data_IF_272369723136
#
_entry.id   IF_272369723136
#
_cell.length_a   1.000
_cell.length_b   1.000
_cell.length_c   1.000
_cell.angle_alpha   90.00
_cell.angle_beta   90.00
_cell.angle_gamma   90.00
#
_symmetry.space_group_name_H-M   'P 1'
#
loop_
_entity.id
_entity.type
_entity.pdbx_description
1 polymer ?
#
# COMPACT_ATOMS: atom_id res chain seq x y z
N UNK A 1 -43.50 -17.21 -30.39
CA UNK A 1 -44.39 -16.69 -29.68
C UNK A 1 -43.71 -15.82 -28.20
N UNK A 2 -44.58 -14.04 -28.63
CA UNK A 2 -43.34 -13.25 -27.57
C UNK A 2 -43.88 -13.39 -26.03
N UNK A 3 -43.12 -13.15 -25.18
CA UNK A 3 -42.87 -12.07 -24.50
C UNK A 3 -42.38 -11.86 -23.70
N UNK A 4 -41.44 -10.70 -24.10
CA UNK A 4 -40.81 -9.33 -23.07
C UNK A 4 -41.74 -9.11 -21.83
N UNK A 5 -40.92 -8.71 -20.80
CA UNK A 5 -41.31 -8.14 -19.93
C UNK A 5 -40.11 -7.47 -19.31
N UNK A 6 -40.12 -6.13 -19.50
CA UNK A 6 -39.08 -4.89 -19.24
C UNK A 6 -39.64 -4.22 -17.94
N UNK A 7 -38.76 -4.22 -16.57
CA UNK A 7 -38.69 -3.59 -15.99
C UNK A 7 -37.49 -3.34 -15.05
N UNK A 8 -36.12 -2.36 -15.55
CA UNK A 8 -36.11 -0.78 -15.02
C UNK A 8 -35.44 -0.99 -13.75
N UNK A 9 -35.00 -0.47 -13.01
CA UNK A 9 -34.26 0.77 -12.15
C UNK A 9 -33.90 0.37 -10.83
N UNK A 10 -32.73 0.82 -10.03
CA UNK A 10 -32.78 1.14 -8.75
C UNK A 10 -30.67 0.97 -8.27
N UNK A 11 -30.12 1.84 -8.84
CA UNK A 11 -28.90 1.77 -8.42
C UNK A 11 -28.67 1.33 -6.87
N UNK A 12 -27.80 0.79 -6.27
CA UNK A 12 -27.74 0.98 -4.79
C UNK A 12 -25.93 1.29 -4.39
N UNK A 13 -25.76 2.55 -4.40
CA UNK A 13 -24.36 2.68 -3.73
C UNK A 13 -23.53 1.87 -2.86
N UNK A 14 -22.25 1.58 -2.88
CA UNK A 14 -21.63 1.45 -1.85
C UNK A 14 -21.09 2.51 -1.25
N UNK A 15 -21.53 2.37 0.14
CA UNK A 15 -20.86 3.31 1.21
C UNK A 15 -19.76 2.87 1.76
N UNK A 16 -18.65 4.05 1.60
CA UNK A 16 -17.42 3.82 1.85
C UNK A 16 -17.08 4.40 2.75
N UNK A 17 -17.26 3.87 4.01
CA UNK A 17 -17.01 5.48 5.09
C UNK A 17 -15.35 5.16 5.24
N UNK A 18 -15.13 6.47 5.06
CA UNK A 18 -13.72 7.28 5.56
C UNK A 18 -13.54 8.23 6.30
N UNK A 19 -12.99 8.02 7.69
CA UNK A 19 -12.40 9.08 8.49
C UNK A 19 -12.40 10.51 8.41
N UNK A 20 -13.16 10.62 9.34
CA UNK A 20 -13.17 12.03 10.27
C UNK A 20 -11.62 12.35 10.43
N UNK A 21 -11.53 13.86 9.92
CA UNK A 21 -10.05 14.56 9.74
C UNK A 21 -10.85 15.58 10.29
N UNK A 22 -11.36 16.33 11.32
CA UNK A 22 -11.63 17.80 11.49
C UNK A 22 -10.85 18.58 11.44
N UNK A 23 -10.65 19.27 10.50
CA UNK A 23 -9.91 20.30 9.46
C UNK A 23 -10.83 21.46 9.72
N UNK A 24 -11.48 22.52 10.78
CA UNK A 24 -12.68 23.40 10.68
C UNK A 24 -12.22 24.38 10.08
N UNK A 25 -12.77 24.69 9.04
CA UNK A 25 -12.90 25.73 7.60
C UNK A 25 -14.20 26.07 7.53
N UNK A 26 -14.79 27.37 8.14
CA UNK A 26 -16.03 27.89 8.23
C UNK A 26 -16.72 27.85 7.17
N UNK A 27 -17.51 27.49 6.85
CA UNK A 27 -18.44 27.80 5.90
C UNK A 27 -18.32 28.91 4.85
N UNK A 28 -17.94 29.28 3.83
CA UNK A 28 -17.67 29.93 2.59
C UNK A 28 -18.98 29.32 1.50
N UNK A 29 -20.61 29.94 1.92
CA UNK A 29 -21.76 29.14 0.74
C UNK A 29 -20.69 29.28 -0.53
N UNK A 30 -21.36 27.92 -0.80
CA UNK A 30 -21.12 27.94 -2.30
C UNK A 30 -22.67 28.35 -3.17
N UNK A 31 -22.46 30.25 -3.17
CA UNK A 31 -23.27 30.64 -3.96
C UNK A 31 -23.36 29.65 -5.69
N UNK A 32 -24.32 29.22 -6.48
CA UNK A 32 -24.25 28.70 -7.86
C UNK A 32 -23.76 30.32 -8.32
N UNK A 33 -22.34 30.34 -9.26
CA UNK A 33 -21.92 31.30 -9.43
C UNK A 33 -22.48 31.44 -11.33
N UNK A 34 -23.33 32.44 -11.65
CA UNK A 34 -23.79 32.36 -12.69
C UNK A 34 -22.93 32.78 -13.82
N UNK A 35 -23.39 32.63 -14.85
CA UNK A 35 -22.23 32.80 -16.16
C UNK A 35 -21.94 34.38 -15.85
N UNK A 36 -23.07 35.35 -15.78
CA UNK A 36 -22.98 36.57 -15.68
C UNK A 36 -21.65 36.78 -15.11
N UNK A 37 -21.63 36.68 -13.46
CA UNK A 37 -20.76 37.01 -12.63
C UNK A 37 -19.15 36.24 -13.07
N UNK A 38 -19.30 35.15 -14.05
CA UNK A 38 -18.34 34.48 -14.69
C UNK A 38 -17.57 35.65 -15.61
N UNK A 39 -18.62 36.23 -16.50
CA UNK A 39 -18.22 37.35 -17.63
C UNK A 39 -17.54 38.50 -16.67
N UNK A 40 -18.03 39.15 -15.58
CA UNK A 40 -17.73 39.95 -14.51
C UNK A 40 -16.10 39.79 -14.45
N UNK A 41 -16.12 39.15 -13.80
CA UNK A 41 -14.65 38.17 -12.92
C UNK A 41 -13.48 38.36 -14.21
N UNK A 42 -14.32 37.78 -15.90
CA UNK A 42 -13.01 37.66 -16.24
C UNK A 42 -12.65 39.17 -16.96
N UNK A 43 -13.68 39.87 -17.16
CA UNK A 43 -13.54 41.33 -17.52
C UNK A 43 -12.60 41.95 -16.27
N UNK A 44 -12.96 41.71 -15.20
CA UNK A 44 -12.13 42.26 -13.97
C UNK A 44 -10.65 41.94 -13.97
N UNK A 45 -10.52 40.36 -14.08
CA UNK A 45 -9.08 39.74 -14.78
C UNK A 45 -8.07 40.39 -16.13
N UNK A 46 -9.04 40.54 -16.84
CA UNK A 46 -8.45 41.13 -18.27
C UNK A 46 -8.19 42.38 -18.05
N UNK A 47 -8.78 43.30 -17.08
CA UNK A 47 -7.98 44.86 -16.96
C UNK A 47 -6.76 44.72 -15.94
N UNK A 48 -6.68 43.46 -15.17
CA UNK A 48 -5.93 43.77 -14.17
C UNK A 48 -4.42 42.91 -14.65
N UNK A 49 -4.62 41.89 -15.85
CA UNK A 49 -3.89 41.59 -16.75
C UNK A 49 -3.29 42.68 -17.95
N UNK A 50 -4.01 43.46 -18.45
CA UNK A 50 -4.27 44.54 -19.10
C UNK A 50 -2.87 45.56 -18.87
N UNK A 51 -3.47 45.58 -17.02
CA UNK A 51 -2.68 46.88 -16.30
C UNK A 51 -1.26 46.44 -16.11
N UNK A 52 -0.86 45.02 -16.17
CA UNK A 52 0.42 44.21 -15.44
C UNK A 52 1.08 44.18 -17.50
N UNK A 53 0.71 44.92 -18.35
CA UNK A 53 1.50 44.74 -19.32
C UNK A 53 1.69 46.68 -19.46
N UNK A 54 2.27 46.80 -18.49
CA UNK A 54 3.37 48.25 -18.82
C UNK A 54 4.62 48.09 -19.50
N UNK A 55 4.74 47.29 -20.72
CA UNK A 55 6.02 47.10 -21.54
C UNK A 55 6.65 48.81 -21.89
N UNK A 56 7.15 48.70 -20.93
CA UNK A 56 8.57 49.50 -21.33
C UNK A 56 8.90 49.64 -23.14
N UNK A 57 8.53 50.65 -22.90
CA UNK A 57 8.62 51.06 -24.73
C UNK A 57 9.56 51.02 -25.32
N UNK A 58 10.13 49.85 -25.62
CA UNK A 58 10.95 49.24 -27.13
C UNK A 58 10.55 47.95 -27.60
N UNK A 59 9.93 48.56 -28.85
CA UNK A 59 10.03 47.57 -30.47
C UNK A 59 9.62 45.89 -30.09
N UNK A 60 8.54 45.51 -30.86
CA UNK A 60 8.39 44.40 -31.44
C UNK A 60 7.38 43.42 -30.41
N UNK A 61 6.28 43.13 -31.21
CA UNK A 61 4.88 42.20 -31.14
C UNK A 61 5.64 40.80 -30.87
N UNK A 62 5.79 39.90 -29.81
CA UNK A 62 6.33 38.84 -29.66
C UNK A 62 5.60 37.76 -29.75
N UNK A 63 5.93 36.80 -31.08
CA UNK A 63 5.96 35.59 -31.07
C UNK A 63 6.56 35.19 -29.79
N UNK A 64 6.46 34.04 -28.86
CA UNK A 64 7.50 33.79 -28.02
C UNK A 64 8.69 32.84 -28.44
N UNK A 65 9.63 34.49 -28.57
CA UNK A 65 11.34 34.17 -29.15
C UNK A 65 11.59 32.53 -28.90
N UNK A 66 12.10 32.03 -29.97
CA UNK A 66 13.22 30.37 -29.51
C UNK A 66 13.86 30.76 -28.51
N UNK A 67 14.21 32.05 -27.55
CA UNK A 67 15.21 31.93 -26.77
C UNK A 67 14.40 31.78 -25.19
N UNK A 68 12.95 32.51 -25.13
CA UNK A 68 11.98 32.23 -24.01
C UNK A 68 11.91 30.86 -24.04
N UNK A 69 11.49 30.51 -25.13
CA UNK A 69 11.18 28.99 -24.93
C UNK A 69 12.49 27.70 -24.20
N UNK A 70 13.75 28.39 -25.08
CA UNK A 70 15.20 28.00 -24.25
C UNK A 70 15.90 28.12 -23.25
N UNK A 71 14.80 29.16 -22.53
CA UNK A 71 15.36 29.27 -21.07
C UNK A 71 14.43 28.75 -20.23
N UNK A 72 13.39 28.85 -20.78
CA UNK A 72 12.06 27.87 -20.31
C UNK A 72 12.27 25.99 -20.19
N UNK A 73 13.39 26.06 -21.14
CA UNK A 73 13.55 24.67 -21.85
C UNK A 73 14.76 24.07 -20.36
N UNK A 74 15.99 24.74 -20.23
CA UNK A 74 16.70 24.67 -19.49
C UNK A 74 16.02 25.08 -17.79
N UNK A 75 15.37 25.70 -17.51
CA UNK A 75 14.55 25.57 -15.91
C UNK A 75 13.98 24.50 -16.03
N UNK A 76 12.94 23.85 -16.84
CA UNK A 76 12.46 22.60 -16.69
C UNK A 76 13.54 21.22 -16.43
N UNK A 77 14.71 21.47 -17.54
CA UNK A 77 15.48 20.34 -17.12
C UNK A 77 16.08 20.43 -15.65
N UNK A 78 16.56 21.62 -15.62
CA UNK A 78 17.07 21.75 -13.77
C UNK A 78 16.08 21.15 -13.20
N UNK A 79 14.52 21.55 -13.20
CA UNK A 79 13.41 20.94 -12.27
C UNK A 79 13.27 19.62 -11.88
N UNK A 80 13.84 18.96 -13.58
CA UNK A 80 13.21 17.81 -13.69
C UNK A 80 14.50 16.87 -12.66
N UNK A 81 15.92 17.10 -12.91
CA UNK A 81 17.17 16.95 -12.18
C UNK A 81 17.10 16.96 -10.95
N UNK A 82 16.39 17.92 -10.33
CA UNK A 82 15.69 18.45 -9.07
C UNK A 82 15.31 17.45 -8.39
N UNK A 83 14.27 17.13 -8.79
CA UNK A 83 13.12 16.22 -8.74
C UNK A 83 13.76 14.53 -8.83
N UNK A 84 14.53 14.46 -9.58
CA UNK A 84 14.85 13.07 -9.51
C UNK A 84 15.94 13.12 -8.64
N UNK A 85 17.14 14.03 -8.17
CA UNK A 85 17.88 13.62 -6.56
C UNK A 85 17.02 13.62 -5.87
N UNK A 86 15.36 14.18 -5.52
CA UNK A 86 14.88 14.25 -4.58
C UNK A 86 14.29 13.30 -3.80
N UNK A 87 14.10 13.14 -5.61
CA UNK A 87 13.24 10.99 -5.51
C UNK A 87 14.12 10.00 -5.42
N UNK A 88 15.53 10.23 -5.86
CA UNK A 88 16.80 9.27 -5.19
C UNK A 88 16.86 9.47 -3.88
N UNK A 89 17.23 10.36 -3.34
CA UNK A 89 17.06 10.69 -1.74
C UNK A 89 15.97 10.50 -0.96
N UNK A 90 14.80 10.54 -1.35
CA UNK A 90 13.68 9.79 -0.67
C UNK A 90 13.02 8.12 -1.25
N UNK A 91 13.77 7.74 -1.98
CA UNK A 91 13.81 6.19 -2.74
C UNK A 91 14.92 5.50 -1.74
N UNK A 92 16.50 6.58 -1.25
CA UNK A 92 16.85 6.11 -0.03
C UNK A 92 16.32 5.97 1.08
N UNK A 93 15.88 7.00 1.77
CA UNK A 93 15.18 7.25 2.95
C UNK A 93 13.58 6.21 3.12
N UNK A 94 12.78 6.49 1.93
CA UNK A 94 11.37 5.54 2.27
C UNK A 94 11.58 3.88 2.81
N UNK A 95 11.25 3.53 3.98
CA UNK A 95 11.30 2.13 3.57
C UNK A 95 9.76 1.57 2.73
N UNK A 96 10.46 0.30 2.16
CA UNK A 96 9.46 -0.03 1.23
C UNK A 96 8.54 -1.32 2.00
N UNK A 97 7.33 -0.98 2.00
CA UNK A 97 6.32 -1.99 2.53
C UNK A 97 5.64 -2.36 0.98
N UNK A 98 5.74 -4.31 1.48
CA UNK A 98 5.15 -4.70 0.73
C UNK A 98 4.19 -5.81 1.02
N UNK A 99 2.92 -6.03 0.11
CA UNK A 99 1.93 -6.51 0.70
C UNK A 99 1.13 -7.62 0.10
N UNK A 100 1.42 -8.82 -0.54
CA UNK A 100 1.02 -9.85 -1.05
C UNK A 100 0.07 -11.22 -0.43
N UNK A 101 0.12 -12.11 -1.49
CA UNK A 101 -0.08 -13.80 -1.09
C UNK A 101 0.37 -14.65 -0.12
N UNK A 102 1.77 -13.87 0.16
CA UNK A 102 2.34 -14.66 1.02
C UNK A 102 2.71 -13.92 2.76
N UNK A 103 1.90 -12.61 2.31
CA UNK A 103 1.82 -11.64 3.63
C UNK A 103 2.47 -10.49 3.30
N UNK A 104 2.61 -9.46 5.04
CA UNK A 104 3.36 -8.62 4.97
C UNK A 104 4.74 -8.31 5.00
N UNK A 105 5.83 -7.69 4.35
CA UNK A 105 6.57 -7.31 4.63
C UNK A 105 7.43 -5.86 4.45
N UNK A 106 7.71 -5.17 5.34
CA UNK A 106 8.38 -3.96 5.85
C UNK A 106 10.07 -4.28 5.23
N UNK A 107 11.01 -3.49 4.83
CA UNK A 107 12.01 -3.39 4.50
C UNK A 107 12.88 -2.02 4.51
N UNK A 108 13.44 -1.92 5.57
CA UNK A 108 14.40 -0.44 5.74
C UNK A 108 15.12 -0.11 4.21
N UNK A 109 14.75 1.17 4.09
CA UNK A 109 15.33 2.22 2.75
C UNK A 109 16.72 1.54 2.44
N UNK A 110 18.01 1.78 3.51
CA UNK A 110 18.98 0.94 3.60
C UNK A 110 19.21 -0.30 3.09
N UNK A 111 18.33 -1.51 3.03
CA UNK A 111 17.61 -2.78 2.77
C UNK A 111 18.35 -3.76 4.21
N UNK A 112 18.96 -3.09 5.62
CA UNK A 112 19.57 -3.90 6.91
C UNK A 112 18.67 -4.44 7.36
N UNK A 113 17.46 -3.75 7.60
CA UNK A 113 16.27 -4.22 8.47
C UNK A 113 15.36 -4.37 7.80
N UNK A 114 14.88 -6.14 7.97
CA UNK A 114 13.98 -6.41 7.41
C UNK A 114 12.93 -7.34 7.98
N UNK A 115 11.42 -7.25 8.17
CA UNK A 115 10.27 -7.37 9.06
C UNK A 115 9.43 -8.40 7.88
N UNK A 116 9.14 -9.20 8.38
CA UNK A 116 7.74 -10.00 7.35
C UNK A 116 7.14 -10.72 8.26
N UNK A 117 5.66 -10.93 7.98
CA UNK A 117 4.51 -11.25 8.91
C UNK A 117 4.32 -12.04 7.58
N UNK A 118 3.94 -13.51 8.34
CA UNK A 118 3.12 -14.43 7.45
C UNK A 118 2.06 -14.86 8.56
N UNK A 119 0.91 -15.77 7.32
CA UNK A 119 0.00 -16.34 8.38
C UNK A 119 -0.89 -17.06 7.72
N UNK A 120 -0.81 -18.79 7.81
CA UNK A 120 -1.22 -19.89 7.25
C UNK A 120 -2.65 -19.93 8.35
N UNK A 121 -3.77 -20.40 7.74
CA UNK A 121 -5.03 -20.73 8.62
C UNK A 121 -5.48 -21.54 7.56
N UNK A 122 -5.92 -22.76 8.24
CA UNK A 122 -6.44 -24.04 7.46
C UNK A 122 -7.29 -24.50 8.42
N UNK A 123 -8.93 -24.35 7.55
CA UNK A 123 -10.17 -25.01 8.16
C UNK A 123 -10.23 -26.05 7.50
N UNK A 124 -10.94 -26.78 8.40
CA UNK A 124 -11.61 -28.13 7.95
C UNK A 124 -12.97 -28.33 8.09
N UNK A 125 -14.08 -28.57 7.24
CA UNK A 125 -15.67 -28.86 7.52
C UNK A 125 -15.40 -30.47 7.44
N UNK A 126 -16.02 -31.29 8.25
CA UNK A 126 -16.38 -32.64 7.93
C UNK A 126 -17.67 -32.53 8.21
N UNK A 127 -18.22 -32.85 6.95
CA UNK A 127 -19.82 -33.43 7.05
C UNK A 127 -20.05 -34.78 6.78
N UNK A 128 -21.13 -35.16 7.47
CA UNK A 128 -21.97 -36.40 6.91
C UNK A 128 -22.92 -36.80 6.40
N UNK A 129 -23.31 -37.28 5.75
CA UNK A 129 -24.59 -38.12 5.36
C UNK A 129 -24.90 -39.27 5.65
N UNK A 130 -26.50 -39.22 5.74
CA UNK A 130 -27.31 -40.22 6.25
C UNK A 130 -27.02 -40.77 7.82
N UNK A 131 -27.01 -39.30 9.01
CA UNK A 131 -26.90 -38.73 10.18
C UNK A 131 -27.63 -39.26 11.05
N UNK A 132 -28.96 -40.19 10.73
CA UNK A 132 -30.08 -40.81 11.12
C UNK A 132 -30.03 -41.39 12.56
N UNK A 133 -28.88 -41.66 13.13
CA UNK A 133 -28.49 -42.44 13.89
C UNK A 133 -27.44 -41.78 15.29
N UNK A 134 -26.95 -40.85 14.65
CA UNK A 134 -26.14 -39.63 15.78
C UNK A 134 -26.27 -38.32 15.16
N UNK A 135 -27.04 -37.88 14.93
CA UNK A 135 -27.76 -36.59 15.02
C UNK A 135 -26.91 -35.11 15.44
N UNK A 136 -25.86 -34.62 14.33
CA UNK A 136 -25.45 -33.60 14.98
C UNK A 136 -23.77 -34.14 14.84
N UNK A 137 -23.12 -34.69 14.04
CA UNK A 137 -22.06 -35.07 13.61
C UNK A 137 -21.09 -34.26 12.80
N UNK A 138 -20.97 -33.36 12.09
CA UNK A 138 -20.83 -32.41 11.60
C UNK A 138 -19.83 -31.45 12.40
N UNK A 139 -18.70 -31.36 12.22
CA UNK A 139 -17.53 -30.87 12.47
C UNK A 139 -16.67 -29.58 11.97
N UNK A 140 -16.63 -28.52 12.56
CA UNK A 140 -15.80 -27.84 11.80
C UNK A 140 -14.22 -27.09 12.93
N UNK A 141 -13.16 -27.78 12.33
CA UNK A 141 -12.61 -26.99 13.28
C UNK A 141 -11.16 -26.75 12.14
N UNK A 142 -10.16 -25.75 13.27
CA UNK A 142 -8.81 -25.32 12.57
C UNK A 142 -7.82 -25.90 12.45
N UNK A 143 -7.35 -26.82 11.62
CA UNK A 143 -6.20 -27.33 11.44
C UNK A 143 -4.80 -26.90 11.86
N UNK A 144 -4.78 -25.69 11.43
CA UNK A 144 -3.74 -25.03 11.20
C UNK A 144 -3.67 -23.34 11.81
N UNK A 145 -3.32 -22.73 12.61
CA UNK A 145 -3.81 -21.75 12.65
C UNK A 145 -2.11 -21.04 12.87
N UNK A 146 -1.03 -20.67 12.23
CA UNK A 146 0.33 -20.50 11.98
C UNK A 146 0.52 -19.08 11.70
N UNK A 147 0.42 -17.95 12.72
CA UNK A 147 1.34 -16.94 12.32
C UNK A 147 3.09 -16.84 12.00
N UNK A 148 3.35 -16.55 11.93
CA UNK A 148 4.89 -16.66 11.78
C UNK A 148 5.69 -14.54 10.84
N UNK A 149 6.17 -14.82 12.17
CA UNK A 149 7.00 -13.71 12.46
C UNK A 149 8.43 -13.88 12.25
N UNK A 150 9.24 -13.25 11.18
CA UNK A 150 10.67 -12.94 10.80
C UNK A 150 11.09 -12.11 10.24
N UNK A 151 11.78 -11.56 10.47
CA UNK A 151 12.95 -10.53 10.11
C UNK A 151 14.43 -10.59 10.30
N UNK A 152 15.48 -9.92 9.66
CA UNK A 152 16.53 -9.73 9.52
C UNK A 152 16.93 -8.11 10.68
N UNK A 153 18.05 -8.29 11.36
CA UNK A 153 18.22 -6.98 12.28
C UNK A 153 19.74 -7.05 11.51
N UNK A 154 19.87 -6.14 10.55
CA UNK A 154 21.32 -5.93 10.03
C UNK A 154 21.63 -7.05 9.04
N UNK A 155 22.98 -7.12 9.00
CA UNK A 155 23.64 -8.68 8.26
C UNK A 155 23.82 -9.99 9.12
N UNK A 156 23.69 -9.53 10.27
CA UNK A 156 24.59 -10.35 11.80
C UNK A 156 23.29 -11.26 12.31
N UNK A 157 21.93 -10.20 12.53
CA UNK A 157 20.73 -11.42 13.43
C UNK A 157 19.71 -11.34 12.21
N UNK A 158 19.31 -12.70 12.20
CA UNK A 158 18.16 -13.02 11.84
C UNK A 158 17.10 -14.18 12.83
N UNK A 159 15.78 -13.72 12.75
CA UNK A 159 15.06 -14.38 14.03
C UNK A 159 13.49 -14.64 12.95
N UNK A 160 13.32 -16.01 14.07
CA UNK A 160 11.88 -16.76 13.22
C UNK A 160 10.99 -16.76 15.07
N UNK A 161 10.21 -16.77 14.66
CA UNK A 161 8.85 -17.30 15.38
C UNK A 161 7.35 -17.81 14.90
N UNK A 162 7.06 -19.03 14.98
CA UNK A 162 6.05 -19.58 14.32
C UNK A 162 5.07 -19.93 15.25
N UNK A 163 4.68 -19.53 16.31
CA UNK A 163 3.79 -20.23 17.09
C UNK A 163 2.60 -20.92 16.11
N UNK A 164 2.06 -22.34 16.78
CA UNK A 164 0.23 -23.05 15.88
C UNK A 164 -0.35 -22.68 17.63
N UNK A 165 -1.73 -22.42 17.07
CA UNK A 165 -3.01 -22.26 17.58
C UNK A 165 -3.83 -23.21 17.52
N UNK A 166 -3.79 -23.91 16.80
CA UNK A 166 -5.04 -25.07 16.11
C UNK A 166 -5.01 -26.41 17.03
N UNK A 167 -5.99 -26.26 17.20
CA UNK A 167 -6.38 -27.76 18.39
C UNK A 167 -6.72 -27.29 19.75
N UNK A 168 -6.72 -27.58 21.23
CA UNK A 168 -6.78 -27.54 22.16
C UNK A 168 -5.64 -26.86 23.06
N UNK A 169 -4.38 -26.14 22.37
CA UNK A 169 -3.23 -26.01 22.95
C UNK A 169 -2.38 -24.87 22.32
N UNK A 170 -1.93 -23.73 22.24
CA UNK A 170 -0.87 -23.49 21.53
C UNK A 170 0.40 -23.87 22.04
N UNK A 171 1.29 -24.15 20.87
CA UNK A 171 2.57 -24.75 20.60
C UNK A 171 3.48 -23.75 19.85
N UNK A 172 4.95 -24.10 19.99
CA UNK A 172 5.59 -23.45 19.17
C UNK A 172 5.88 -24.28 18.44
N UNK A 173 5.89 -24.29 17.36
CA UNK A 173 6.93 -25.13 15.80
C UNK A 173 7.65 -24.68 15.57
N UNK A 174 8.63 -23.18 15.41
CA UNK A 174 9.99 -22.55 15.39
C UNK A 174 9.66 -21.47 16.20
N UNK A 175 11.12 -21.31 17.32
CA UNK A 175 11.11 -20.36 17.48
C UNK A 175 12.90 -20.06 17.63
N UNK A 176 13.56 -19.25 16.92
CA UNK A 176 15.01 -19.34 16.99
C UNK A 176 15.66 -17.78 16.33
N UNK A 177 16.85 -17.89 16.70
CA UNK A 177 17.43 -16.29 16.14
C UNK A 177 18.77 -16.88 15.75
N UNK A 178 19.19 -16.40 14.51
CA UNK A 178 20.37 -16.48 13.48
C UNK A 178 21.13 -15.91 13.98
N UNK A 179 22.65 -15.92 14.20
CA UNK A 179 23.58 -14.85 14.35
C UNK A 179 24.55 -15.37 13.88
N UNK A 180 24.58 -14.59 11.82
CA UNK A 180 25.63 -14.72 11.10
C UNK A 180 26.94 -13.98 11.46
N UNK A 181 28.05 -14.75 11.75
CA UNK A 181 29.14 -14.31 12.01
C UNK A 181 29.92 -14.32 10.67
N UNK A 182 29.72 -14.87 9.38
CA UNK A 182 30.36 -14.97 8.28
C UNK A 182 29.55 -16.00 7.71
N UNK A 183 29.16 -15.95 5.95
CA UNK A 183 28.28 -16.69 5.07
C UNK A 183 28.55 -18.42 5.43
N UNK A 184 30.08 -18.48 5.79
CA UNK A 184 30.12 -20.03 6.34
C UNK A 184 29.33 -20.50 7.76
N UNK A 185 29.41 -19.35 8.60
CA UNK A 185 29.28 -19.64 9.83
C UNK A 185 27.96 -18.79 10.47
N UNK A 186 26.80 -19.84 10.69
CA UNK A 186 25.60 -19.28 11.43
C UNK A 186 25.38 -20.06 12.81
N UNK A 187 25.40 -19.22 13.82
CA UNK A 187 25.53 -20.07 15.03
C UNK A 187 23.28 -19.56 15.04
N UNK A 188 22.36 -21.05 15.32
CA UNK A 188 21.17 -20.99 15.25
C UNK A 188 21.04 -21.51 17.07
N UNK A 189 20.29 -20.57 17.82
CA UNK A 189 19.94 -20.32 18.98
C UNK A 189 18.33 -20.62 19.18
N UNK A 190 17.79 -21.72 19.73
CA UNK A 190 16.03 -21.75 19.98
C UNK A 190 15.65 -23.23 19.85
N UNK A 191 14.53 -23.50 19.34
CA UNK A 191 13.39 -24.33 19.15
C UNK A 191 13.10 -24.40 17.48
N UNK A 192 14.11 -25.59 17.05
CA UNK A 192 13.77 -25.83 15.84
C UNK A 192 12.93 -26.93 15.54
N UNK A 193 12.45 -26.87 14.21
CA UNK A 193 12.04 -28.13 13.60
C UNK A 193 13.16 -28.99 13.16
N UNK A 194 13.34 -30.24 13.70
CA UNK A 194 14.37 -31.03 13.96
C UNK A 194 14.85 -31.74 12.51
N UNK A 195 16.41 -30.89 11.92
CA UNK A 195 16.46 -31.05 10.93
C UNK A 195 16.82 -32.70 10.22
N UNK A 196 16.46 -33.65 11.19
CA UNK A 196 16.71 -35.16 10.78
C UNK A 196 15.12 -35.65 10.30
N UNK A 197 15.24 -36.08 8.96
CA UNK A 197 13.17 -36.55 8.34
C UNK A 197 13.35 -35.78 7.03
N UNK A 198 13.88 -36.28 5.79
CA UNK A 198 13.87 -35.16 4.24
C UNK A 198 12.13 -35.06 4.45
N UNK A 199 11.21 -35.97 4.70
CA UNK A 199 10.08 -36.16 4.81
C UNK A 199 9.42 -34.60 5.57
N UNK A 200 9.99 -34.51 6.80
CA UNK A 200 9.75 -33.15 7.47
C UNK A 200 10.20 -31.72 6.96
N UNK A 201 11.21 -31.82 6.11
CA UNK A 201 11.93 -30.29 5.69
C UNK A 201 10.80 -30.23 4.52
N UNK A 202 10.25 -31.24 3.35
CA UNK A 202 8.85 -30.43 2.48
C UNK A 202 7.67 -30.53 3.02
N UNK A 203 7.64 -29.05 3.54
CA UNK A 203 6.01 -28.58 3.52
C UNK A 203 6.12 -27.45 3.26
#
# INVERSE_FOLDING_TARGET
>A
MTLQVKKAGGKRAWVAGALACTFSLPALAQSTLTVEQLQQRLEALERQVGGTLHVSENGVQGEPGLGDVDQRLRILERKLQLQQEDQAAKEKTTPVVSVGDKGASLKSADGNYEFKLRALVQGDGRFFFDDDTVPQNDTFLFRRIRPTIEGSLGKLVAFRLTPEFAGDSATIVDAYVDVKFNPAYTLRVGKVKGPIGLERLQS
#
